data_IF_124200155546
#
_entry.id   IF_124200155546
#
_cell.length_a   1.000
_cell.length_b   1.000
_cell.length_c   1.000
_cell.angle_alpha   90.00
_cell.angle_beta   90.00
_cell.angle_gamma   90.00
#
_symmetry.space_group_name_H-M   'P 1'
#
loop_
_entity.id
_entity.type
_entity.pdbx_description
1 polymer ?
#
# COMPACT_ATOMS: atom_id res chain seq x y z
N UNK A 1 -26.81 -1.67 -3.05
CA UNK A 1 -26.43 -1.90 -1.46
C UNK A 1 -28.28 -1.83 -1.09
N UNK A 2 -29.39 -1.36 -1.72
CA UNK A 2 -30.61 -0.98 -1.05
C UNK A 2 -31.44 -2.97 -1.23
N UNK A 3 -30.83 -3.58 -2.30
CA UNK A 3 -31.34 -5.15 -2.11
C UNK A 3 -30.51 -5.56 -1.43
N UNK A 4 -29.79 -5.49 -0.96
CA UNK A 4 -28.50 -6.11 0.06
C UNK A 4 -29.08 -6.06 1.43
N UNK A 5 -29.76 -4.67 1.83
CA UNK A 5 -30.11 -4.39 3.06
C UNK A 5 -31.77 -4.93 3.56
N UNK A 6 -32.04 -5.71 2.24
CA UNK A 6 -33.51 -6.82 2.28
C UNK A 6 -33.45 -7.68 3.44
N UNK A 7 -34.03 -8.44 4.53
CA UNK A 7 -33.77 -9.12 5.65
C UNK A 7 -33.35 -10.58 5.41
N UNK A 8 -34.25 -10.68 3.83
CA UNK A 8 -34.34 -12.36 3.15
C UNK A 8 -33.14 -12.15 2.42
N UNK A 9 -32.78 -11.15 1.78
CA UNK A 9 -31.71 -11.43 1.14
C UNK A 9 -29.98 -11.34 2.28
N UNK A 10 -30.18 -10.74 2.94
CA UNK A 10 -29.53 -10.56 3.90
C UNK A 10 -29.19 -12.56 4.70
N UNK A 11 -30.62 -12.71 5.23
CA UNK A 11 -30.02 -14.26 5.37
C UNK A 11 -29.58 -14.98 4.24
N UNK A 12 -30.09 -15.16 2.89
CA UNK A 12 -29.80 -15.76 1.96
C UNK A 12 -27.77 -15.89 1.89
N UNK A 13 -27.80 -14.91 1.94
CA UNK A 13 -26.23 -14.28 1.99
C UNK A 13 -25.30 -14.78 2.94
N UNK A 14 -26.00 -14.64 4.14
CA UNK A 14 -25.21 -15.18 5.23
C UNK A 14 -25.19 -16.96 5.62
N UNK A 15 -26.53 -17.47 4.65
CA UNK A 15 -26.21 -19.16 4.51
C UNK A 15 -25.64 -19.71 3.61
N UNK A 16 -25.13 -19.50 2.85
CA UNK A 16 -24.67 -19.55 1.76
C UNK A 16 -22.90 -20.30 2.04
N UNK A 17 -23.04 -20.98 1.55
CA UNK A 17 -21.55 -22.02 1.66
C UNK A 17 -20.36 -20.75 1.39
N UNK A 18 -19.22 -20.50 1.19
CA UNK A 18 -18.27 -19.66 0.30
C UNK A 18 -17.98 -20.89 -0.85
N UNK A 19 -18.00 -19.84 -2.04
CA UNK A 19 -17.67 -20.75 -2.96
C UNK A 19 -16.40 -21.63 -3.41
N UNK A 20 -16.08 -23.23 -3.52
CA UNK A 20 -15.61 -24.12 -3.13
C UNK A 20 -15.11 -23.35 -4.66
N UNK A 21 -14.01 -23.06 -4.03
CA UNK A 21 -12.67 -22.86 -5.71
C UNK A 21 -12.43 -21.14 -6.17
N UNK A 22 -12.67 -20.17 -5.08
CA UNK A 22 -12.42 -19.07 -5.35
C UNK A 22 -10.92 -18.45 -5.65
N UNK A 23 -11.00 -17.71 -6.91
CA UNK A 23 -9.66 -17.84 -7.22
C UNK A 23 -8.71 -16.82 -6.81
N UNK A 24 -8.78 -16.61 -5.14
CA UNK A 24 -7.89 -16.00 -4.31
C UNK A 24 -8.26 -17.05 -2.90
N UNK A 25 -7.55 -18.08 -3.08
CA UNK A 25 -7.25 -19.29 -2.08
C UNK A 25 -6.79 -18.41 -0.56
N UNK A 26 -5.85 -17.46 -0.57
CA UNK A 26 -5.49 -16.89 0.34
C UNK A 26 -6.15 -15.90 1.19
N UNK A 27 -7.19 -15.32 0.50
CA UNK A 27 -8.72 -14.44 1.24
C UNK A 27 -9.22 -15.55 2.20
N UNK A 28 -9.13 -16.62 1.81
CA UNK A 28 -9.81 -17.97 2.21
C UNK A 28 -9.68 -18.49 3.23
N UNK A 29 -8.49 -17.72 3.64
CA UNK A 29 -7.71 -18.47 4.44
C UNK A 29 -7.52 -17.78 5.85
N UNK A 30 -7.75 -16.23 5.28
CA UNK A 30 -7.68 -15.03 6.27
C UNK A 30 -9.03 -14.94 7.23
N UNK A 31 -9.02 -15.27 8.62
CA UNK A 31 -10.10 -15.44 9.23
C UNK A 31 -10.70 -13.80 9.57
N UNK A 32 -11.77 -13.85 10.52
CA UNK A 32 -12.28 -12.44 11.01
C UNK A 32 -11.19 -12.23 11.94
N UNK A 33 -10.40 -12.70 12.33
CA UNK A 33 -9.73 -12.31 13.85
C UNK A 33 -8.87 -11.78 12.56
N UNK A 34 -8.06 -11.78 11.97
CA UNK A 34 -7.39 -10.63 11.21
C UNK A 34 -7.99 -10.08 10.17
N UNK A 35 -8.90 -9.42 10.11
CA UNK A 35 -9.92 -8.68 9.18
C UNK A 35 -10.65 -7.73 10.39
N UNK A 36 -10.28 -6.42 9.98
CA UNK A 36 -11.00 -5.16 10.65
C UNK A 36 -11.72 -3.70 9.64
N UNK A 37 -12.13 -3.61 11.00
CA UNK A 37 -13.01 -2.52 9.98
C UNK A 37 -12.00 -1.56 9.73
N UNK A 38 -12.01 -0.64 8.05
CA UNK A 38 -11.38 -0.01 7.47
C UNK A 38 -11.89 1.45 8.16
N UNK A 39 -11.45 1.95 8.95
CA UNK A 39 -11.79 3.49 9.27
C UNK A 39 -11.52 4.43 8.74
N UNK A 40 -11.87 6.24 9.45
CA UNK A 40 -11.13 7.20 8.41
C UNK A 40 -11.02 7.61 9.72
N UNK A 41 -9.55 8.27 9.66
CA UNK A 41 -8.59 7.72 8.89
C UNK A 41 -7.96 6.36 8.79
N UNK A 42 -7.73 5.82 8.35
CA UNK A 42 -7.59 4.19 7.96
C UNK A 42 -6.20 3.94 9.22
N UNK A 43 -6.78 3.40 10.26
CA UNK A 43 -5.67 2.63 10.96
C UNK A 43 -4.49 1.09 10.32
N UNK A 44 -3.69 1.29 9.69
CA UNK A 44 -3.45 -0.34 9.30
C UNK A 44 -2.39 -0.57 10.34
N UNK A 45 -2.62 -0.39 11.62
CA UNK A 45 -1.71 -1.12 12.68
C UNK A 45 -3.02 -1.60 13.75
N UNK A 46 -4.06 -2.04 13.55
CA UNK A 46 -4.92 -2.22 14.35
C UNK A 46 -4.59 -3.25 15.36
N UNK A 47 -4.91 -3.63 16.84
CA UNK A 47 -4.76 -4.37 17.68
C UNK A 47 -5.49 -5.55 17.31
N UNK A 48 -5.77 -7.14 18.33
CA UNK A 48 -6.57 -7.59 18.07
C UNK A 48 -7.99 -7.51 18.49
N UNK A 49 -8.08 -6.39 19.64
CA UNK A 49 -9.62 -6.44 19.85
C UNK A 49 -10.54 -5.64 19.07
N UNK A 50 -9.75 -5.19 18.33
CA UNK A 50 -10.46 -4.47 17.38
C UNK A 50 -10.74 -4.94 15.75
N UNK A 51 -10.41 -6.52 15.89
CA UNK A 51 -10.82 -7.54 14.68
C UNK A 51 -12.31 -7.52 14.64
N UNK A 52 -12.67 -7.85 13.51
CA UNK A 52 -14.35 -8.06 13.02
C UNK A 52 -14.14 -9.02 13.97
N UNK A 53 -13.97 -10.63 14.38
CA UNK A 53 -14.31 -11.64 15.51
C UNK A 53 -14.52 -10.65 16.87
N UNK A 54 -13.28 -10.58 17.30
CA UNK A 54 -13.55 -9.42 18.92
C UNK A 54 -14.63 -8.22 18.80
N UNK A 55 -15.07 -7.80 17.72
CA UNK A 55 -15.69 -7.18 17.84
C UNK A 55 -17.61 -7.58 17.95
N UNK A 56 -18.19 -8.71 16.97
CA UNK A 56 -18.62 -9.63 16.59
C UNK A 56 -19.14 -10.69 18.29
N UNK A 57 -18.04 -10.57 18.92
CA UNK A 57 -18.19 -11.39 19.86
C UNK A 57 -18.62 -10.26 20.73
N UNK A 58 -18.32 -9.11 21.34
CA UNK A 58 -18.52 -8.06 22.20
C UNK A 58 -20.20 -7.72 22.03
N UNK A 59 -20.02 -7.49 20.34
CA UNK A 59 -22.11 -6.98 20.00
C UNK A 59 -23.13 -8.51 20.21
N UNK A 60 -22.79 -9.81 20.57
CA UNK A 60 -23.41 -10.65 20.47
C UNK A 60 -24.03 -11.12 19.34
N UNK A 61 -23.45 -11.05 17.90
CA UNK A 61 -23.28 -11.71 16.59
C UNK A 61 -22.52 -12.54 15.81
N UNK A 62 -22.60 -13.05 14.94
CA UNK A 62 -21.63 -13.38 14.32
C UNK A 62 -20.45 -12.38 13.67
N UNK A 63 -19.26 -13.14 12.97
CA UNK A 63 -18.61 -12.23 12.56
C UNK A 63 -18.65 -11.86 11.48
N UNK A 64 -19.60 -12.91 10.29
CA UNK A 64 -19.86 -12.78 8.88
C UNK A 64 -21.06 -11.85 9.39
N UNK A 65 -21.72 -11.53 10.21
CA UNK A 65 -23.24 -10.61 10.02
C UNK A 65 -22.40 -9.55 10.05
N UNK A 66 -21.30 -9.00 11.37
CA UNK A 66 -20.80 -7.84 11.53
C UNK A 66 -20.13 -7.26 10.21
N UNK A 67 -19.22 -8.01 9.56
CA UNK A 67 -18.36 -7.52 8.23
C UNK A 67 -19.55 -7.68 7.25
N UNK A 68 -20.79 -8.29 7.30
CA UNK A 68 -21.92 -7.83 6.15
C UNK A 68 -22.58 -6.39 6.74
N UNK A 69 -22.57 -5.91 7.84
CA UNK A 69 -22.92 -4.34 8.15
C UNK A 69 -22.00 -3.65 7.64
N UNK A 70 -20.66 -4.18 8.08
CA UNK A 70 -19.84 -2.83 8.05
C UNK A 70 -19.61 -2.57 6.68
N UNK A 71 -19.71 -3.63 5.51
CA UNK A 71 -19.41 -3.79 4.36
C UNK A 71 -20.56 -2.55 3.47
N UNK A 72 -22.07 -2.40 4.08
CA UNK A 72 -23.29 -1.86 3.74
C UNK A 72 -23.51 -0.25 4.14
N UNK A 73 -21.94 -0.25 4.82
CA UNK A 73 -22.35 1.25 5.58
C UNK A 73 -21.87 2.23 4.69
N UNK A 74 -22.21 3.43 4.88
CA UNK A 74 -21.77 4.60 4.29
C UNK A 74 -22.00 4.56 2.57
N UNK A 75 -23.13 3.46 2.37
CA UNK A 75 -24.03 3.37 0.87
C UNK A 75 -23.47 2.15 0.43
N UNK A 76 -22.50 1.24 1.15
CA UNK A 76 -21.78 0.38 -0.16
C UNK A 76 -20.16 0.90 0.29
N UNK A 77 -20.01 1.93 0.34
CA UNK A 77 -18.17 2.84 0.40
C UNK A 77 -17.71 2.31 1.46
N UNK A 78 -17.75 1.30 2.62
CA UNK A 78 -16.74 0.65 3.63
C UNK A 78 -15.91 0.33 3.04
N UNK A 79 -14.59 -0.53 3.49
CA UNK A 79 -13.84 -1.69 3.14
C UNK A 79 -13.63 -2.18 4.53
N UNK A 80 -13.14 -3.34 4.63
CA UNK A 80 -12.75 -4.31 5.60
C UNK A 80 -10.72 -4.67 4.95
N UNK A 81 -10.44 -4.05 5.76
CA UNK A 81 -8.46 -4.58 5.66
C UNK A 81 -8.69 -5.77 6.30
N UNK A 82 -7.67 -6.46 5.40
CA UNK A 82 -7.34 -7.84 5.95
C UNK A 82 -5.94 -7.58 5.20
N UNK A 83 -4.94 -7.55 6.59
CA UNK A 83 -3.34 -7.94 6.49
C UNK A 83 -3.54 -9.24 5.85
N UNK A 84 -2.69 -9.47 4.32
CA UNK A 84 -2.51 -10.58 4.04
C UNK A 84 -1.50 -11.45 4.13
N UNK A 85 -0.03 -10.54 4.52
CA UNK A 85 1.08 -10.89 5.26
C UNK A 85 1.82 -10.26 5.92
N UNK A 86 3.01 -10.72 7.29
CA UNK A 86 3.71 -10.18 7.61
C UNK A 86 2.95 -9.58 9.01
N UNK A 87 2.23 -9.97 9.04
CA UNK A 87 0.90 -9.34 10.09
C UNK A 87 -0.20 -10.52 11.32
N UNK A 88 0.84 -11.41 11.58
CA UNK A 88 -0.05 -12.83 11.73
C UNK A 88 0.37 -12.46 13.36
N UNK A 89 0.97 -11.67 13.87
CA UNK A 89 1.18 -11.45 15.42
C UNK A 89 0.42 -9.91 15.60
N UNK A 90 -0.50 -9.70 14.85
CA UNK A 90 -1.09 -8.17 15.25
C UNK A 90 -0.17 -7.32 15.36
N UNK A 91 1.26 -7.23 14.85
CA UNK A 91 1.92 -6.31 14.46
C UNK A 91 2.88 -5.86 13.65
N UNK A 92 3.30 -4.68 13.49
CA UNK A 92 4.63 -4.83 12.18
C UNK A 92 5.74 -4.90 13.02
N UNK A 93 6.32 -5.81 14.00
CA UNK A 93 7.51 -6.20 14.37
C UNK A 93 8.22 -6.71 13.61
N UNK A 94 7.90 -7.90 12.56
CA UNK A 94 8.44 -8.34 11.90
C UNK A 94 8.85 -7.44 10.75
N UNK A 95 7.76 -6.91 10.17
CA UNK A 95 7.89 -5.76 9.43
C UNK A 95 9.06 -4.75 8.98
N UNK A 96 9.43 -4.46 10.73
CA UNK A 96 9.93 -3.71 10.96
C UNK A 96 11.96 -4.05 11.13
N UNK A 97 11.57 -5.70 11.69
CA UNK A 97 13.02 -6.21 11.25
C UNK A 97 13.87 -6.38 9.77
N UNK A 98 12.80 -6.69 9.31
CA UNK A 98 13.11 -7.14 7.82
C UNK A 98 13.47 -5.43 6.63
N UNK A 99 13.04 -4.63 7.38
CA UNK A 99 13.46 -3.09 7.28
C UNK A 99 14.60 -2.72 7.54
N UNK A 100 14.65 -3.02 8.66
CA UNK A 100 16.47 -2.86 9.80
C UNK A 100 17.49 -3.53 8.82
N UNK A 101 17.11 -4.70 8.66
CA UNK A 101 18.40 -5.55 7.96
C UNK A 101 18.88 -4.81 7.11
N UNK A 102 20.06 -4.94 7.12
CA UNK A 102 21.01 -4.23 6.21
C UNK A 102 21.09 -4.64 4.75
N UNK A 103 21.26 -6.21 4.21
CA UNK A 103 20.68 -6.72 2.87
C UNK A 103 19.58 -6.73 2.51
N UNK A 104 18.43 -6.34 3.20
CA UNK A 104 17.08 -6.11 2.60
C UNK A 104 17.19 -4.64 1.49
N UNK A 105 16.38 -4.53 0.78
CA UNK A 105 16.01 -3.02 0.39
C UNK A 105 14.15 -2.99 0.25
N UNK A 106 13.97 -1.70 0.13
CA UNK A 106 12.46 -1.02 0.63
C UNK A 106 12.01 -1.60 -1.59
N UNK A 107 11.34 -2.13 -1.57
CA UNK A 107 11.09 -3.00 -2.73
C UNK A 107 9.42 -3.01 -2.47
N UNK A 108 8.77 -3.01 -3.86
CA UNK A 108 8.25 -3.99 -4.35
C UNK A 108 6.89 -3.85 -4.11
N UNK A 109 5.49 -2.61 -4.17
CA UNK A 109 4.45 -2.72 -4.25
C UNK A 109 3.53 -3.67 -5.48
N UNK A 110 2.66 -4.33 -4.71
CA UNK A 110 1.62 -5.00 -5.89
C UNK A 110 0.94 -4.03 -6.45
N UNK A 111 1.18 -3.34 -6.98
CA UNK A 111 0.51 -1.91 -7.59
C UNK A 111 0.51 -2.16 -9.21
N UNK A 112 -1.06 -2.23 -9.15
CA UNK A 112 -1.61 -2.39 -10.58
C UNK A 112 -1.96 -3.97 -10.72
N UNK A 113 -1.54 -4.99 -10.03
CA UNK A 113 -2.19 -5.94 -9.39
C UNK A 113 -3.53 -6.23 -8.78
N UNK A 114 -4.77 -6.83 -8.75
CA UNK A 114 -5.86 -7.05 -8.41
C UNK A 114 -6.43 -5.65 -8.08
N UNK A 115 -6.27 -4.65 -8.82
CA UNK A 115 -6.51 -3.28 -8.79
C UNK A 115 -7.87 -2.86 -7.61
N UNK A 116 -8.72 -3.62 -7.83
CA UNK A 116 -9.75 -3.46 -7.04
C UNK A 116 -10.11 -4.03 -5.71
N UNK A 117 -8.80 -4.56 -4.60
CA UNK A 117 -8.58 -4.55 -3.24
C UNK A 117 -7.20 -4.76 -2.77
N UNK A 118 -5.88 -4.57 -3.95
CA UNK A 118 -4.61 -4.44 -3.79
C UNK A 118 -4.18 -3.25 -3.54
N UNK A 119 -3.97 -2.09 -2.30
CA UNK A 119 -3.94 -0.38 -2.58
C UNK A 119 -2.29 -0.59 -2.13
N UNK A 120 -1.14 -1.24 -2.53
CA UNK A 120 0.21 -1.24 -2.03
C UNK A 120 1.21 -0.42 -2.75
N UNK A 121 0.94 0.30 -3.55
CA UNK A 121 1.84 1.58 -4.92
C UNK A 121 2.13 2.61 -3.53
N UNK A 122 1.07 2.92 -2.60
CA UNK A 122 1.89 3.80 -1.41
C UNK A 122 2.76 3.49 -0.49
N UNK A 123 3.73 2.55 -0.83
CA UNK A 123 4.80 1.84 0.14
C UNK A 123 5.79 2.46 0.18
N UNK A 124 6.11 3.76 -0.39
CA UNK A 124 7.45 4.81 -0.32
C UNK A 124 6.64 5.45 0.13
N UNK A 125 5.61 6.03 0.33
CA UNK A 125 4.93 7.52 1.31
C UNK A 125 4.95 6.64 2.39
N UNK A 126 4.63 5.42 3.05
CA UNK A 126 4.46 4.79 4.09
C UNK A 126 5.47 4.88 4.57
N UNK A 127 6.74 4.64 4.35
CA UNK A 127 8.20 4.48 4.37
C UNK A 127 8.26 5.94 5.23
N UNK A 128 8.22 7.14 4.54
CA UNK A 128 8.44 8.38 5.17
C UNK A 128 7.52 8.70 6.03
N UNK A 129 6.00 8.50 5.81
CA UNK A 129 5.05 9.23 6.71
C UNK A 129 4.93 8.24 8.03
N UNK A 130 4.98 6.68 8.27
CA UNK A 130 5.12 6.17 9.31
C UNK A 130 6.19 5.48 9.82
N UNK A 131 7.19 5.27 9.44
CA UNK A 131 8.78 4.48 9.99
C UNK A 131 9.34 5.65 10.19
N UNK A 132 9.70 6.55 9.42
CA UNK A 132 9.92 7.76 9.61
C UNK A 132 9.61 8.57 10.55
N UNK A 133 8.75 9.28 10.32
CA UNK A 133 7.78 10.65 10.66
C UNK A 133 7.13 10.45 11.67
N UNK A 134 6.25 9.13 11.75
CA UNK A 134 5.74 9.08 13.32
C UNK A 134 6.06 8.16 13.46
N UNK A 135 7.19 6.75 13.61
CA UNK A 135 7.54 6.06 14.25
C UNK A 135 9.01 6.29 14.70
N UNK A 136 10.10 6.65 14.23
CA UNK A 136 10.87 7.65 14.07
C UNK A 136 12.49 6.36 13.87
N UNK A 137 11.79 5.13 13.40
CA UNK A 137 12.69 4.05 13.08
C UNK A 137 13.67 4.65 12.15
N UNK A 138 13.66 5.17 11.16
CA UNK A 138 14.27 5.70 10.31
C UNK A 138 14.75 7.34 10.31
N UNK A 139 16.10 7.95 10.72
CA UNK A 139 16.31 9.35 9.89
C UNK A 139 15.85 9.27 8.60
N UNK A 140 15.68 10.52 8.55
CA UNK A 140 15.22 11.80 6.87
C UNK A 140 16.18 10.69 5.72
N UNK A 141 17.68 11.52 6.28
CA UNK A 141 18.53 10.83 5.08
C UNK A 141 18.68 9.21 5.08
N UNK A 142 18.33 8.20 6.27
CA UNK A 142 18.46 6.94 5.88
C UNK A 142 16.91 6.62 5.07
N UNK A 143 15.79 6.94 5.24
CA UNK A 143 14.88 6.93 4.53
C UNK A 143 14.85 6.97 3.38
N UNK A 144 15.89 8.81 2.70
CA UNK A 144 15.68 8.93 1.50
C UNK A 144 17.09 7.77 0.71
N UNK A 145 17.95 7.62 1.71
CA UNK A 145 18.91 6.64 1.23
C UNK A 145 18.33 5.37 0.67
N UNK A 146 17.44 4.56 1.44
CA UNK A 146 16.85 3.13 0.95
C UNK A 146 15.82 3.29 -0.05
N UNK A 147 15.22 4.44 -0.53
CA UNK A 147 14.13 5.06 -1.08
C UNK A 147 15.27 5.44 -2.74
N UNK A 148 16.34 5.63 -2.53
CA UNK A 148 17.07 6.35 -3.54
C UNK A 148 18.18 5.81 -3.86
N UNK A 149 19.78 5.76 -3.51
CA UNK A 149 20.35 5.29 -4.23
C UNK A 149 20.80 3.79 -3.65
N UNK A 150 19.84 3.25 -2.61
CA UNK A 150 20.16 1.60 -2.38
C UNK A 150 19.78 0.98 -2.99
N UNK A 151 17.89 1.27 -3.93
CA UNK A 151 17.49 0.57 -4.99
C UNK A 151 17.93 0.69 -6.30
N UNK A 152 18.81 2.18 -6.61
CA UNK A 152 19.28 2.20 -7.56
C UNK A 152 20.48 1.41 -8.00
N UNK A 153 21.32 1.23 -6.99
CA UNK A 153 22.31 0.21 -6.77
C UNK A 153 21.89 -1.06 -7.09
N UNK A 154 20.99 -1.92 -6.29
CA UNK A 154 20.55 -2.94 -6.87
C UNK A 154 19.87 -3.43 -7.49
N UNK A 155 19.32 -2.57 -8.28
CA UNK A 155 19.13 -2.24 -9.98
C UNK A 155 19.41 -2.05 -11.03
N UNK A 156 21.21 -2.06 -10.51
CA UNK A 156 22.16 -1.64 -11.30
C UNK A 156 21.99 -0.09 -12.42
N UNK A 157 21.31 0.79 -11.72
CA UNK A 157 21.20 1.72 -12.24
C UNK A 157 22.29 2.63 -11.72
N UNK A 158 22.83 3.01 -12.88
CA UNK A 158 24.56 3.91 -12.08
C UNK A 158 24.41 5.56 -12.22
N UNK A 159 23.23 6.06 -12.93
CA UNK A 159 23.15 7.74 -13.64
C UNK A 159 21.77 8.05 -12.59
N UNK A 160 21.54 7.68 -11.48
CA UNK A 160 20.60 8.28 -10.23
C UNK A 160 20.81 7.82 -9.13
N UNK A 161 19.55 8.08 -7.95
CA UNK A 161 19.73 7.70 -6.75
C UNK A 161 20.28 8.33 -6.01
N UNK A 162 21.18 9.79 -6.53
CA UNK A 162 21.92 10.62 -5.76
C UNK A 162 22.38 12.17 -6.75
N UNK A 163 21.72 12.86 -5.42
CA UNK A 163 22.10 14.75 -6.05
C UNK A 163 23.87 14.70 -6.28
N UNK A 164 23.73 14.15 -7.92
CA UNK A 164 25.29 14.81 -8.09
C UNK A 164 25.45 15.69 -9.49
N UNK A 165 26.35 16.50 -10.08
CA UNK A 165 26.49 17.08 -11.42
C UNK A 165 26.82 15.95 -12.03
N UNK A 166 26.29 15.78 -13.37
CA UNK A 166 25.95 14.77 -14.19
C UNK A 166 25.54 13.33 -14.38
N UNK A 167 24.56 13.53 -13.32
CA UNK A 167 23.48 12.57 -12.76
C UNK A 167 22.39 12.94 -13.52
N UNK A 168 21.30 12.16 -13.74
CA UNK A 168 19.97 12.14 -13.84
C UNK A 168 19.69 13.22 -13.22
N UNK A 169 18.58 14.08 -13.67
CA UNK A 169 17.41 15.19 -12.38
C UNK A 169 16.34 14.64 -12.51
N UNK A 170 16.67 13.48 -11.63
CA UNK A 170 15.30 12.74 -11.33
C UNK A 170 14.71 12.86 -10.20
N UNK A 171 13.91 14.29 -9.21
CA UNK A 171 14.25 14.60 -8.18
C UNK A 171 12.59 14.72 -7.47
N UNK A 172 12.26 14.43 -6.26
CA UNK A 172 11.11 15.00 -5.55
C UNK A 172 11.48 16.06 -4.67
N UNK A 173 9.98 16.75 -4.90
CA UNK A 173 10.43 17.97 -3.72
C UNK A 173 9.46 17.42 -2.51
N UNK A 174 9.40 17.29 -1.27
CA UNK A 174 8.80 16.60 -0.27
C UNK A 174 8.93 17.30 0.96
N UNK A 175 7.25 17.77 1.58
CA UNK A 175 7.29 18.73 2.42
C UNK A 175 7.23 17.60 3.57
N UNK A 176 8.12 17.18 3.93
CA UNK A 176 8.56 16.31 4.90
C UNK A 176 7.44 15.59 6.37
N UNK A 177 7.20 17.02 6.82
CA UNK A 177 6.16 17.28 7.71
C UNK A 177 4.91 16.43 7.43
N UNK A 178 4.13 16.99 6.38
CA UNK A 178 2.75 16.93 5.95
C UNK A 178 3.08 15.41 5.06
N UNK A 179 3.78 14.85 4.73
CA UNK A 179 3.83 13.75 3.50
C UNK A 179 3.25 12.65 4.29
N UNK A 180 2.13 12.26 3.49
CA UNK A 180 1.57 11.20 4.00
C UNK A 180 0.38 10.67 2.89
N UNK A 181 -0.70 9.87 3.26
CA UNK A 181 -1.59 9.33 2.18
C UNK A 181 -2.80 9.73 2.57
N UNK A 182 -3.90 10.02 1.05
CA UNK A 182 -5.20 10.36 1.82
C UNK A 182 -5.88 9.08 2.49
N UNK A 183 -7.20 8.87 2.73
CA UNK A 183 -8.12 7.71 2.95
C UNK A 183 -8.32 7.18 0.90
N UNK A 184 -8.08 5.91 1.21
CA UNK A 184 -8.72 5.08 0.03
C UNK A 184 -9.84 5.21 -0.57
N UNK A 185 -10.01 5.08 -1.54
CA UNK A 185 -11.52 5.37 -2.27
C UNK A 185 -11.70 4.37 -4.00
N UNK A 186 -12.97 3.83 -4.23
CA UNK A 186 -13.42 3.46 -5.50
C UNK A 186 -13.02 4.47 -6.20
N UNK A 187 -12.70 3.73 -7.60
CA UNK A 187 -13.02 4.99 -8.88
C UNK A 187 -13.22 4.34 -10.07
N UNK A 188 -14.36 4.59 -11.27
CA UNK A 188 -14.53 4.45 -12.30
C UNK A 188 -13.98 4.66 -13.35
N UNK A 189 -12.51 4.58 -13.44
CA UNK A 189 -11.57 5.50 -14.46
C UNK A 189 -11.10 3.83 -15.52
N UNK A 190 -11.27 2.75 -15.26
CA UNK A 190 -10.66 1.81 -16.42
C UNK A 190 -11.85 1.74 -17.42
N UNK A 191 -10.81 1.56 -18.48
CA UNK A 191 -12.01 0.90 -20.15
C UNK A 191 -13.41 -0.06 -19.42
N UNK A 192 -14.00 0.26 -20.29
CA UNK A 192 -15.19 -0.65 -19.91
C UNK A 192 -16.08 -0.49 -18.60
N UNK A 193 -15.73 0.84 -17.94
CA UNK A 193 -15.71 1.35 -16.99
C UNK A 193 -15.42 0.44 -15.62
N UNK A 194 -14.30 -0.38 -15.67
CA UNK A 194 -13.61 -1.17 -14.68
C UNK A 194 -13.42 -0.46 -13.54
N UNK A 195 -13.47 -1.12 -12.32
CA UNK A 195 -13.37 -0.17 -11.09
C UNK A 195 -12.20 -0.33 -10.38
N UNK A 196 -11.31 0.54 -9.83
CA UNK A 196 -10.01 0.43 -9.21
C UNK A 196 -10.05 1.34 -8.14
N UNK A 197 -9.24 0.25 -6.98
CA UNK A 197 -9.21 1.35 -5.74
C UNK A 197 -7.79 2.60 -5.77
N UNK A 198 -8.46 3.86 -5.05
CA UNK A 198 -7.16 4.30 -5.39
C UNK A 198 -6.96 5.28 -3.94
N UNK A 199 -5.68 5.78 -3.60
CA UNK A 199 -5.38 6.20 -3.06
C UNK A 199 -4.40 7.57 -3.55
N UNK A 200 -4.71 9.00 -3.10
CA UNK A 200 -3.76 10.01 -3.08
C UNK A 200 -3.00 9.93 -1.91
N UNK A 201 -1.72 10.72 -2.83
CA UNK A 201 -0.50 11.00 -1.73
C UNK A 201 -0.63 12.55 -2.12
N UNK A 202 -0.35 12.98 -0.09
CA UNK A 202 -0.09 14.49 -0.06
C UNK A 202 2.00 14.41 0.53
N UNK A 203 1.87 16.17 0.20
CA UNK A 203 3.37 16.44 0.74
C UNK A 203 4.09 16.45 -0.41
N UNK A 204 4.07 16.15 -1.02
CA UNK A 204 5.12 15.92 -2.69
C UNK A 204 4.57 17.47 -3.49
N UNK A 205 5.63 18.28 -3.07
CA UNK A 205 5.56 19.66 -3.88
C UNK A 205 5.56 19.49 -5.29
N UNK A 206 6.71 18.63 -5.74
CA UNK A 206 6.86 18.67 -7.14
C UNK A 206 7.41 17.22 -7.22
N UNK A 207 7.03 16.35 -8.46
CA UNK A 207 8.26 15.37 -9.09
C UNK A 207 8.96 15.92 -10.23
N UNK A 208 9.64 15.41 -10.56
CA UNK A 208 10.71 15.77 -11.47
C UNK A 208 11.25 14.99 -12.30
N UNK A 209 11.13 14.76 -13.61
CA UNK A 209 11.90 13.62 -14.48
C UNK A 209 12.58 14.22 -15.25
N UNK A 210 13.80 14.01 -15.57
CA UNK A 210 15.17 14.88 -16.31
C UNK A 210 15.14 16.03 -16.01
N UNK A 211 14.89 16.42 -15.60
CA UNK A 211 14.67 18.07 -15.15
C UNK A 211 13.75 19.04 -15.51
N UNK A 212 12.44 18.14 -15.99
CA UNK A 212 11.22 18.73 -16.30
C UNK A 212 9.99 18.41 -14.95
N UNK A 213 9.48 18.97 -14.61
CA UNK A 213 8.39 18.91 -13.68
C UNK A 213 7.10 17.90 -14.63
N UNK A 214 6.78 16.72 -13.95
CA UNK A 214 5.93 16.10 -14.54
C UNK A 214 4.81 15.93 -13.45
N UNK A 215 4.78 16.26 -12.24
CA UNK A 215 3.69 16.49 -11.42
C UNK A 215 4.09 17.94 -10.40
N UNK A 216 2.86 18.55 -10.05
CA UNK A 216 3.21 19.51 -9.09
C UNK A 216 2.00 20.28 -8.23
N UNK A 217 2.36 19.73 -6.64
CA UNK A 217 0.84 19.81 -6.04
C UNK A 217 0.08 18.50 -6.44
N UNK A 218 0.35 17.54 -6.51
CA UNK A 218 -0.43 16.39 -6.76
C UNK A 218 -0.94 16.53 -8.06
N UNK A 219 -1.09 17.72 -8.73
CA UNK A 219 -1.38 17.43 -10.28
C UNK A 219 -0.32 17.24 -11.22
N UNK A 220 -0.52 16.63 -12.70
CA UNK A 220 -0.50 15.96 -13.57
C UNK A 220 0.17 17.13 -14.41
N UNK A 221 0.93 17.47 -14.66
CA UNK A 221 1.84 18.46 -15.85
C UNK A 221 1.59 17.82 -16.71
N UNK A 222 1.55 18.46 -18.39
CA UNK A 222 1.49 17.93 -19.55
C UNK A 222 3.12 17.31 -19.90
N UNK A 223 4.04 17.55 -19.19
CA UNK A 223 5.34 17.05 -19.57
C UNK A 223 5.64 15.76 -19.65
N UNK A 224 6.39 14.78 -20.60
CA UNK A 224 6.20 13.59 -20.88
C UNK A 224 7.62 13.18 -21.11
N UNK A 225 8.77 13.53 -19.96
CA UNK A 225 10.14 12.94 -20.56
C UNK A 225 10.97 11.84 -20.12
N UNK A 226 9.61 11.14 -20.09
CA UNK A 226 10.02 9.68 -19.78
C UNK A 226 11.03 8.85 -20.85
N UNK A 227 11.53 8.17 -20.25
CA UNK A 227 12.20 6.81 -21.22
C UNK A 227 12.27 5.71 -20.91
N UNK A 228 12.52 4.90 -21.97
CA UNK A 228 13.59 3.22 -21.25
C UNK A 228 14.56 3.59 -20.55
N UNK A 229 13.91 2.94 -18.71
CA UNK A 229 15.54 2.97 -18.30
C UNK A 229 16.32 1.22 -18.61
N UNK A 230 17.68 1.32 -18.46
CA UNK A 230 17.84 -0.16 -19.02
C UNK A 230 19.26 0.03 -17.62
N UNK A 231 19.48 -0.93 -17.43
CA UNK A 231 20.75 -1.08 -16.50
C UNK A 231 21.78 -1.41 -16.84
N UNK A 232 22.86 -0.54 -16.37
CA UNK A 232 24.51 -0.50 -17.21
C UNK A 232 25.07 -2.06 -16.75
N UNK A 233 24.83 -2.74 -17.75
CA UNK A 233 25.69 -4.23 -17.80
C UNK A 233 27.59 -3.49 -17.42
N UNK A 234 27.53 -3.74 -16.01
CA UNK A 234 29.35 -3.70 -15.76
C UNK A 234 29.51 -4.87 -15.49
N UNK A 235 30.25 -4.81 -16.94
CA UNK A 235 30.49 -6.48 -17.00
C UNK A 235 31.64 -7.18 -15.49
N UNK A 236 31.17 -6.36 -14.67
CA UNK A 236 32.77 -6.21 -13.52
C UNK A 236 32.51 -6.40 -12.26
N UNK A 237 30.64 -6.89 -12.33
CA UNK A 237 30.10 -6.61 -10.86
C UNK A 237 29.69 -8.19 -10.78
N UNK A 238 29.89 -9.44 -10.96
CA UNK A 238 28.99 -10.29 -10.27
C UNK A 238 29.24 -10.18 -8.99
N UNK A 239 27.69 -10.33 -8.45
CA UNK A 239 27.16 -10.16 -7.02
C UNK A 239 28.23 -11.94 -6.25
N UNK A 240 29.04 -11.23 -5.98
CA UNK A 240 29.67 -12.51 -4.85
C UNK A 240 28.53 -12.28 -3.46
N UNK A 241 28.06 -13.54 -3.78
CA UNK A 241 27.34 -14.12 -2.75
C UNK A 241 28.66 -14.65 -1.75
N UNK A 242 29.13 -14.52 -0.73
CA UNK A 242 30.44 -14.98 -0.06
C UNK A 242 29.47 -15.30 1.29
N UNK A 243 29.69 -16.79 1.12
CA UNK A 243 28.89 -17.76 2.59
C UNK A 243 29.36 -17.15 3.91
#
# INVERSE_FOLDING_TARGET
VNEMKKENIKKKILSEDPIKGSTFPLINRIGYSQMYRFGSPPNYNPKPEESIEALAEVNGMSAAELAYQILLENEGNNFIYAPLVNYADHTFGVCQKMLEDKNAIMGLGDGGAHVGFILDAGYPTWLISYWSVKKKVFSMEETIRRLTSDTAEAAGLSDRGVLKIGLKADINIIDWENVGSSDPFMTQDLPAGGKRLMQHTQGYVATIVSGKITYQNGASTEERPGALVKSVKDDKKVFAFTN
#
